data_IF_204725545716
#
_entry.id   IF_204725545716
#
_cell.length_a   1.000
_cell.length_b   1.000
_cell.length_c   1.000
_cell.angle_alpha   90.00
_cell.angle_beta   90.00
_cell.angle_gamma   90.00
#
_symmetry.space_group_name_H-M   'P 1'
#
loop_
_entity.id
_entity.type
_entity.pdbx_description
1 polymer ?
#
# COMPACT_ATOMS: atom_id res chain seq x y z
N UNK A 1 22.21 -37.12 -14.97
CA UNK A 1 21.18 -37.20 -14.60
C UNK A 1 20.68 -36.00 -14.19
N UNK A 2 19.18 -35.96 -14.71
CA UNK A 2 18.65 -34.78 -14.50
C UNK A 2 18.04 -34.51 -12.61
N UNK A 3 18.00 -33.20 -12.12
CA UNK A 3 17.37 -32.99 -10.96
C UNK A 3 16.47 -32.04 -11.32
N UNK A 4 15.07 -32.46 -12.10
CA UNK A 4 14.20 -31.94 -11.73
C UNK A 4 13.52 -32.09 -10.31
N UNK A 5 13.27 -30.71 -9.46
CA UNK A 5 12.50 -30.58 -8.46
C UNK A 5 12.19 -29.31 -8.61
N UNK A 6 10.49 -29.60 -8.98
CA UNK A 6 9.84 -29.15 -8.23
C UNK A 6 9.31 -27.44 -7.96
N UNK A 7 9.01 -26.77 -9.46
CA UNK A 7 8.06 -25.34 -8.92
C UNK A 7 6.70 -26.39 -7.84
N UNK A 8 7.05 -26.17 -6.82
CA UNK A 8 6.46 -26.40 -5.75
C UNK A 8 4.75 -25.32 -5.59
N UNK A 9 4.15 -26.00 -5.26
CA UNK A 9 2.68 -25.35 -5.73
C UNK A 9 2.23 -24.64 -4.48
N UNK A 10 3.01 -23.25 -4.37
CA UNK A 10 2.89 -22.19 -3.02
C UNK A 10 1.48 -21.63 -3.41
N UNK A 11 0.49 -22.58 -2.23
CA UNK A 11 -0.63 -21.99 -1.90
C UNK A 11 -0.10 -21.03 -0.82
N UNK A 12 -0.75 -19.76 -1.20
CA UNK A 12 -0.59 -18.70 -0.26
C UNK A 12 -2.10 -19.00 0.66
N UNK A 13 -1.92 -18.43 2.02
CA UNK A 13 -3.13 -18.03 2.43
C UNK A 13 -3.05 -16.43 2.90
N UNK A 14 -4.01 -15.90 3.23
CA UNK A 14 -4.86 -15.12 3.55
C UNK A 14 -4.56 -14.66 5.36
N UNK A 15 -3.17 -14.06 5.96
CA UNK A 15 -3.14 -13.50 7.56
C UNK A 15 -4.29 -13.20 7.77
N UNK A 16 -5.18 -12.58 7.22
CA UNK A 16 -6.12 -11.75 8.07
C UNK A 16 -7.28 -12.88 8.06
N UNK A 17 -7.79 -13.86 7.10
CA UNK A 17 -9.20 -14.70 7.03
C UNK A 17 -8.55 -16.09 7.63
N UNK A 18 -7.35 -16.51 6.91
CA UNK A 18 -7.16 -17.53 6.31
C UNK A 18 -7.55 -18.28 5.18
N UNK A 19 -8.07 -17.57 4.20
CA UNK A 19 -8.78 -17.93 3.35
C UNK A 19 -7.36 -17.88 2.18
N UNK A 20 -7.23 -19.35 0.97
CA UNK A 20 -6.29 -19.85 0.07
C UNK A 20 -6.81 -18.65 -0.83
N UNK A 21 -5.20 -18.11 -1.41
CA UNK A 21 -5.03 -17.15 -1.96
C UNK A 21 -4.94 -17.74 -3.49
N UNK A 22 -5.51 -17.65 -4.97
CA UNK A 22 -5.35 -19.29 -5.28
C UNK A 22 -4.41 -17.74 -6.42
N UNK A 23 -4.31 -16.76 -6.80
CA UNK A 23 -4.09 -15.53 -7.17
C UNK A 23 -2.70 -14.67 -6.82
N UNK A 24 -1.46 -14.14 -7.41
CA UNK A 24 -0.49 -13.68 -6.85
C UNK A 24 -1.05 -12.47 -5.09
N UNK A 25 -0.46 -12.97 -3.94
CA UNK A 25 -0.52 -12.28 -2.97
C UNK A 25 -0.17 -10.77 -2.93
N UNK A 26 -0.85 -10.20 -1.89
CA UNK A 26 -0.20 -9.48 -1.42
C UNK A 26 0.45 -9.28 -0.26
N UNK A 27 2.08 -9.14 -0.68
CA UNK A 27 3.16 -9.60 0.42
C UNK A 27 3.06 -8.46 1.33
N UNK A 28 3.85 -8.42 2.77
CA UNK A 28 4.17 -7.18 3.53
C UNK A 28 5.60 -7.54 3.47
N UNK A 29 6.50 -6.66 3.18
CA UNK A 29 7.87 -6.64 3.32
C UNK A 29 8.36 -6.66 4.78
N UNK A 30 8.00 -6.55 5.29
CA UNK A 30 8.68 -6.63 7.06
C UNK A 30 7.96 -8.01 7.29
N UNK A 31 6.80 -8.65 7.67
CA UNK A 31 6.58 -9.83 7.89
C UNK A 31 6.26 -10.97 6.68
N UNK A 32 6.66 -10.55 5.44
CA UNK A 32 6.27 -11.59 4.45
C UNK A 32 5.16 -11.98 4.46
N UNK A 33 3.93 -11.95 5.41
CA UNK A 33 2.48 -12.53 5.54
C UNK A 33 1.80 -11.51 3.81
N UNK A 34 0.93 -12.53 4.07
CA UNK A 34 0.16 -12.57 2.58
C UNK A 34 -1.04 -12.61 2.89
N UNK A 35 -1.61 -11.65 1.83
CA UNK A 35 -2.93 -11.06 2.14
C UNK A 35 -3.97 -11.05 0.59
N UNK A 36 -4.84 -11.02 0.25
CA UNK A 36 -5.65 -11.24 -1.01
C UNK A 36 -6.08 -9.66 -1.36
N UNK A 37 -6.44 -9.24 -2.07
CA UNK A 37 -6.31 -7.41 -2.32
C UNK A 37 -7.71 -7.31 -1.06
N UNK A 38 -8.71 -7.64 -1.22
CA UNK A 38 -10.02 -7.00 -0.04
C UNK A 38 -9.44 -7.16 0.83
N UNK A 39 -8.44 -7.91 1.42
CA UNK A 39 -7.99 -7.88 2.66
C UNK A 39 -6.87 -6.60 3.11
N UNK A 40 -5.90 -6.76 1.91
CA UNK A 40 -5.09 -5.63 2.05
C UNK A 40 -5.59 -4.10 2.16
N UNK A 41 -6.67 -3.91 1.67
CA UNK A 41 -7.36 -2.85 1.47
C UNK A 41 -7.65 -2.72 2.79
N UNK A 42 -8.63 -3.61 3.57
CA UNK A 42 -9.12 -3.53 5.07
C UNK A 42 -8.13 -3.17 6.31
N UNK A 43 -6.51 -3.89 6.08
CA UNK A 43 -5.67 -3.48 6.77
C UNK A 43 -5.24 -2.14 7.00
N UNK A 44 -5.65 -1.95 5.98
CA UNK A 44 -4.95 0.11 5.76
C UNK A 44 -3.34 0.19 5.77
N UNK A 45 -2.96 -0.72 5.56
CA UNK A 45 -1.54 -0.66 5.13
C UNK A 45 -0.97 0.31 4.22
N UNK A 46 0.23 0.44 4.37
CA UNK A 46 1.30 1.57 3.51
C UNK A 46 1.66 1.07 2.45
N UNK A 47 1.46 1.78 0.97
CA UNK A 47 2.40 1.62 0.03
C UNK A 47 3.17 2.42 0.22
N UNK A 48 4.40 1.77 -0.14
CA UNK A 48 5.67 2.73 0.23
C UNK A 48 5.77 2.37 -1.42
N UNK A 49 6.35 3.68 -2.13
CA UNK A 49 6.57 3.51 -3.70
C UNK A 49 6.18 3.12 -4.49
N UNK A 50 6.35 2.23 -5.63
CA UNK A 50 5.89 1.43 -6.66
C UNK A 50 5.44 0.18 -6.90
N UNK A 51 5.82 -0.94 -5.68
CA UNK A 51 5.38 -2.16 -5.93
C UNK A 51 5.77 -2.91 -4.19
N UNK A 52 5.51 -2.33 -3.09
CA UNK A 52 5.83 -2.28 -1.72
C UNK A 52 4.85 -2.17 -0.88
N UNK A 53 4.34 -3.03 -0.23
CA UNK A 53 3.37 -2.95 1.15
C UNK A 53 3.49 -3.60 2.69
N UNK A 54 3.50 -2.47 3.10
CA UNK A 54 3.68 -2.51 4.61
C UNK A 54 2.15 -2.85 5.15
N UNK A 55 1.80 -3.86 6.32
CA UNK A 55 0.70 -4.37 7.04
C UNK A 55 0.63 -3.32 8.16
N UNK A 56 -0.43 -2.80 8.56
CA UNK A 56 -0.67 -1.47 9.84
C UNK A 56 0.06 -2.32 10.84
N UNK A 57 -0.13 -3.81 11.01
CA UNK A 57 0.97 -4.12 12.20
C UNK A 57 2.59 -3.33 12.27
N UNK A 58 2.90 -3.96 11.43
CA UNK A 58 4.59 -3.65 11.12
C UNK A 58 4.51 -2.51 11.04
N UNK A 59 3.34 -1.31 10.47
CA UNK A 59 3.62 0.11 9.84
C UNK A 59 3.69 0.95 11.67
N UNK A 60 3.04 0.33 12.59
CA UNK A 60 2.90 0.44 14.27
C UNK A 60 3.72 0.06 14.57
N UNK A 61 4.53 -1.17 14.29
CA UNK A 61 5.45 -1.52 15.21
C UNK A 61 7.37 -0.69 14.68
N UNK A 62 7.44 -0.71 13.32
CA UNK A 62 8.39 -0.04 12.96
C UNK A 62 8.23 1.42 13.58
N UNK A 63 7.05 2.16 13.94
CA UNK A 63 7.35 3.29 14.32
C UNK A 63 7.63 3.07 16.22
N UNK A 64 6.81 1.67 16.74
CA UNK A 64 7.29 2.02 18.01
C UNK A 64 8.94 1.79 18.26
N UNK A 65 9.66 0.67 17.06
CA UNK A 65 10.74 0.60 17.13
C UNK A 65 11.89 1.61 17.29
N UNK A 66 11.43 2.15 16.47
CA UNK A 66 12.00 4.13 15.97
C UNK A 66 11.74 4.50 17.37
N UNK A 67 10.92 4.81 18.05
CA UNK A 67 10.76 5.32 19.06
C UNK A 67 11.99 5.32 20.46
N UNK A 68 11.42 3.42 20.43
CA UNK A 68 12.49 3.05 21.35
C UNK A 68 13.90 3.34 21.26
N UNK A 69 14.66 3.58 20.08
CA UNK A 69 15.73 3.16 19.44
C UNK A 69 16.02 5.53 19.51
N UNK A 70 15.65 6.27 19.40
CA UNK A 70 15.39 7.03 19.75
C UNK A 70 15.59 7.75 21.41
N UNK A 71 15.25 6.98 22.09
CA UNK A 71 15.20 7.33 23.53
C UNK A 71 16.19 6.36 24.12
N UNK A 72 17.25 6.05 23.35
CA UNK A 72 18.42 5.63 23.66
C UNK A 72 20.03 6.68 24.26
N UNK A 73 20.55 6.31 24.73
CA UNK A 73 21.41 7.43 25.56
C UNK A 73 22.89 7.97 23.93
N UNK A 74 22.43 6.81 23.27
CA UNK A 74 23.42 7.16 22.11
C UNK A 74 22.98 7.84 21.02
N UNK A 75 21.68 8.04 21.20
CA UNK A 75 21.09 9.11 19.75
C UNK A 75 20.99 10.44 20.50
N UNK A 76 21.81 11.92 19.53
CA UNK A 76 21.56 13.04 20.25
C UNK A 76 20.37 13.84 19.43
N UNK A 77 20.15 14.86 20.54
CA UNK A 77 19.09 15.48 20.25
C UNK A 77 18.41 16.00 18.91
N UNK A 78 19.63 16.79 18.41
CA UNK A 78 19.60 16.78 16.85
C UNK A 78 19.09 15.79 15.89
N UNK A 79 19.77 14.18 16.24
CA UNK A 79 19.10 13.21 15.20
C UNK A 79 17.64 12.74 16.05
N UNK A 80 17.35 12.96 16.95
CA UNK A 80 15.59 13.21 17.38
C UNK A 80 14.95 13.90 16.52
N UNK A 81 15.57 15.36 16.53
CA UNK A 81 14.63 16.06 15.60
C UNK A 81 14.49 16.06 14.41
N UNK A 82 15.88 15.64 13.97
CA UNK A 82 15.72 15.21 12.02
C UNK A 82 14.85 14.08 11.96
N UNK A 83 14.66 12.88 13.28
CA UNK A 83 13.94 12.14 13.12
C UNK A 83 12.34 12.20 12.65
N UNK A 84 12.01 13.29 13.60
CA UNK A 84 10.98 13.50 14.40
C UNK A 84 10.16 14.73 12.42
N UNK A 85 11.12 15.02 12.73
CA UNK A 85 10.88 16.20 11.14
C UNK A 85 10.58 15.73 10.05
N UNK A 86 11.66 14.24 10.01
CA UNK A 86 11.01 13.59 8.56
C UNK A 86 10.19 12.54 8.72
N UNK A 87 9.49 12.51 9.72
CA UNK A 87 8.19 11.49 9.85
C UNK A 87 7.64 12.88 9.70
N UNK A 88 7.04 14.07 9.87
CA UNK A 88 6.28 14.80 9.76
C UNK A 88 6.22 15.43 8.32
N UNK A 89 7.20 15.23 7.32
CA UNK A 89 7.26 15.77 5.78
C UNK A 89 6.96 14.25 5.28
N UNK A 90 7.01 12.87 5.86
CA UNK A 90 6.30 11.88 5.30
C UNK A 90 4.66 11.98 5.42
N UNK A 91 4.58 12.13 6.76
CA UNK A 91 2.80 12.23 7.22
C UNK A 91 2.23 13.23 5.61
N UNK A 92 2.91 14.94 6.22
CA UNK A 92 1.87 15.17 4.99
C UNK A 92 2.06 14.95 3.69
N UNK A 93 3.23 14.34 2.87
CA UNK A 93 3.67 13.91 1.22
C UNK A 93 2.15 12.82 1.19
N UNK A 94 2.35 11.97 2.46
CA UNK A 94 0.73 11.15 2.24
C UNK A 94 -0.53 11.64 2.48
N UNK A 95 -1.15 12.78 3.18
CA UNK A 95 -2.27 13.98 2.80
C UNK A 95 -2.01 14.44 1.60
N UNK A 96 -1.48 15.19 0.70
CA UNK A 96 -0.92 15.24 -0.32
C UNK A 96 -1.19 14.41 -1.49
N UNK A 97 -0.70 12.99 -1.37
CA UNK A 97 -1.05 11.93 -2.08
C UNK A 97 -2.46 11.34 -1.94
N UNK A 98 -2.88 11.61 -0.95
CA UNK A 98 -4.58 11.41 -0.73
C UNK A 98 -5.54 12.49 -1.29
N UNK A 99 -5.00 13.76 -1.38
CA UNK A 99 -5.79 14.83 -1.78
C UNK A 99 -5.64 14.92 -3.29
N UNK A 100 -4.45 14.70 -3.95
CA UNK A 100 -4.37 14.33 -5.39
C UNK A 100 -5.61 13.42 -5.84
N UNK A 101 -5.06 12.01 -5.20
CA UNK A 101 -5.75 11.20 -5.96
C UNK A 101 -7.58 11.25 -5.72
N UNK A 102 -8.27 11.66 -4.74
CA UNK A 102 -9.14 12.17 -4.68
C UNK A 102 -9.69 13.14 -5.95
N UNK A 103 -8.74 14.14 -5.84
CA UNK A 103 -9.22 15.08 -7.40
C UNK A 103 -8.80 14.46 -8.19
N UNK A 104 -8.23 13.19 -8.72
CA UNK A 104 -8.16 12.62 -10.04
C UNK A 104 -9.56 11.89 -10.02
N UNK A 105 -9.53 10.92 -9.45
CA UNK A 105 -10.99 10.37 -9.57
C UNK A 105 -12.09 11.10 -9.55
N UNK A 106 -12.39 12.75 -8.99
CA UNK A 106 -13.33 13.39 -9.73
C UNK A 106 -13.24 13.38 -11.11
N UNK A 107 -12.21 13.86 -11.78
CA UNK A 107 -12.01 14.24 -12.75
C UNK A 107 -11.88 12.75 -13.98
N UNK A 108 -11.48 11.85 -13.18
CA UNK A 108 -12.17 10.51 -14.01
C UNK A 108 -13.33 10.43 -14.18
N UNK A 109 -14.12 10.35 -13.09
CA UNK A 109 -15.38 10.48 -13.65
C UNK A 109 -16.30 10.98 -14.42
N UNK A 110 -15.91 12.76 -14.25
CA UNK A 110 -16.50 13.49 -15.41
C UNK A 110 -16.11 13.29 -16.71
N UNK A 111 -15.18 13.05 -16.90
CA UNK A 111 -14.15 12.35 -18.24
C UNK A 111 -15.23 11.23 -18.96
N UNK A 112 -15.32 10.38 -18.12
CA UNK A 112 -16.49 9.42 -18.24
C UNK A 112 -17.87 9.81 -18.08
N UNK A 113 -18.47 10.57 -17.64
CA UNK A 113 -19.59 10.96 -18.05
C UNK A 113 -20.11 12.04 -19.35
N UNK A 114 -18.70 12.81 -20.07
CA UNK A 114 -18.98 13.56 -20.82
C UNK A 114 -18.47 12.26 -22.13
N UNK A 115 -17.61 11.38 -21.83
CA UNK A 115 -17.49 10.16 -23.13
C UNK A 115 -19.05 9.73 -23.41
N UNK A 116 -19.77 9.42 -22.38
CA UNK A 116 -21.07 8.67 -22.21
C UNK A 116 -22.04 9.35 -23.05
N UNK A 117 -21.97 10.81 -23.11
CA UNK A 117 -23.13 11.74 -23.58
C UNK A 117 -22.44 12.46 -24.88
N UNK A 118 -21.10 11.95 -25.30
CA UNK A 118 -20.93 12.31 -26.69
C UNK A 118 -20.93 10.82 -27.28
N UNK A 119 -21.20 9.89 -27.08
CA UNK A 119 -21.57 8.51 -27.75
C UNK A 119 -23.28 8.70 -27.94
N UNK A 120 -24.17 8.93 -26.77
CA UNK A 120 -25.35 8.96 -27.12
C UNK A 120 -25.95 9.99 -27.82
N UNK A 121 -25.54 11.45 -28.69
CA UNK A 121 -25.54 12.76 -29.32
C UNK A 121 -24.63 11.03 -31.36
N UNK A 122 -23.45 10.84 -31.14
CA UNK A 122 -23.08 10.34 -32.13
C UNK A 122 -23.88 9.15 -32.29
N UNK A 123 -24.72 8.65 -31.98
CA UNK A 123 -25.79 7.65 -31.84
C UNK A 123 -27.51 7.89 -32.73
N UNK A 124 -27.73 9.14 -32.20
CA UNK A 124 -28.93 9.74 -32.20
C UNK A 124 -29.03 10.77 -33.61
N UNK A 125 -27.59 11.22 -33.99
CA UNK A 125 -27.25 11.20 -35.69
C UNK A 125 -27.25 10.35 -36.84
N UNK A 126 -27.35 8.88 -36.62
CA UNK A 126 -26.86 8.36 -37.38
C UNK A 126 -28.39 7.45 -37.61
#
# INVERSE_FOLDING_TARGET
MAASSSLENQQWTCNLCNHIIISRPITCLVCDNNYHEGCAKKIKGTFIGKCEYVCKKCDNEYFSEVQHLLESDAVTEETKNVVILLVKIIESKDEIIASKNYYIKLLQTKVSNLQNKLKTIQTDER
#
